data_IF_479577645172
#
_entry.id   IF_479577645172
#
_cell.length_a   1.000
_cell.length_b   1.000
_cell.length_c   1.000
_cell.angle_alpha   90.00
_cell.angle_beta   90.00
_cell.angle_gamma   90.00
#
_symmetry.space_group_name_H-M   'P 1'
#
loop_
_entity.id
_entity.type
_entity.pdbx_description
1 polymer ?
#
# COMPACT_ATOMS: atom_id res chain seq x y z
N UNK A 1 -7.04 4.62 6.38
CA UNK A 1 -6.17 3.73 5.78
C UNK A 1 -7.40 2.86 4.84
N UNK A 2 -6.50 2.12 4.08
CA UNK A 2 -7.10 1.32 2.81
C UNK A 2 -6.37 -0.23 3.30
N UNK A 3 -8.04 -0.96 2.81
CA UNK A 3 -7.74 -2.79 3.31
C UNK A 3 -6.96 -3.26 2.16
N UNK A 4 -6.44 -4.44 2.22
CA UNK A 4 -5.92 -4.78 0.94
C UNK A 4 -7.01 -5.49 0.27
N UNK A 5 -8.06 -6.11 0.92
CA UNK A 5 -9.35 -6.55 -0.13
C UNK A 5 -10.23 -5.31 -1.17
N UNK A 6 -10.17 -4.45 -0.34
CA UNK A 6 -10.20 -2.99 -0.94
C UNK A 6 -9.13 -2.65 -1.78
N UNK A 7 -8.08 -2.59 -1.93
CA UNK A 7 -7.26 -2.43 -2.94
C UNK A 7 -7.64 -3.19 -4.30
N UNK A 8 -7.43 -4.71 -3.46
CA UNK A 8 -7.50 -5.47 -4.86
C UNK A 8 -9.08 -5.68 -5.86
N UNK A 9 -10.27 -5.20 -4.99
CA UNK A 9 -11.25 -5.07 -5.57
C UNK A 9 -11.26 -3.73 -6.37
N UNK A 10 -10.88 -2.50 -5.89
CA UNK A 10 -11.30 -1.17 -6.51
C UNK A 10 -9.79 -1.16 -7.81
N UNK A 11 -8.49 -1.74 -7.58
CA UNK A 11 -7.55 -1.36 -8.28
C UNK A 11 -7.18 -2.94 -9.78
N UNK A 12 -7.51 -3.82 -8.89
CA UNK A 12 -7.20 -5.23 -9.88
C UNK A 12 -8.42 -5.89 -10.36
N UNK A 13 -9.73 -5.25 -9.92
CA UNK A 13 -11.22 -5.90 -10.13
C UNK A 13 -11.14 -7.13 -9.80
N UNK A 14 -10.78 -7.74 -8.75
CA UNK A 14 -10.89 -8.83 -8.27
C UNK A 14 -10.98 -9.21 -6.92
N UNK A 15 -11.14 -10.28 -6.38
CA UNK A 15 -11.30 -10.29 -4.53
C UNK A 15 -9.75 -11.05 -4.32
N UNK A 16 -9.46 -10.56 -3.15
CA UNK A 16 -7.97 -11.02 -2.38
C UNK A 16 -8.11 -12.39 -2.15
N UNK A 17 -6.98 -13.24 -2.21
CA UNK A 17 -7.04 -14.56 -2.39
C UNK A 17 -5.60 -14.78 -1.49
N UNK A 18 -5.60 -15.33 -0.13
CA UNK A 18 -4.40 -15.85 0.60
C UNK A 18 -3.04 -15.56 0.46
N UNK A 19 -2.60 -16.28 -1.04
CA UNK A 19 -1.16 -16.01 -1.84
C UNK A 19 -1.11 -14.75 -2.39
N UNK A 20 -2.53 -13.78 -2.74
CA UNK A 20 -2.09 -12.50 -3.76
C UNK A 20 -0.80 -11.56 -3.03
N UNK A 21 -0.04 -11.27 -3.57
CA UNK A 21 0.37 -10.62 -3.43
C UNK A 21 0.68 -9.39 -4.30
N UNK A 22 0.02 -9.46 -5.39
CA UNK A 22 -0.25 -7.88 -6.27
C UNK A 22 -0.03 -6.68 -5.88
N UNK A 23 -1.02 -6.53 -4.72
CA UNK A 23 -1.19 -5.07 -3.92
C UNK A 23 0.00 -5.16 -3.24
N UNK A 24 1.21 -5.95 -2.70
CA UNK A 24 2.11 -5.78 -1.75
C UNK A 24 3.80 -5.42 -2.71
N UNK A 25 3.63 -5.80 -4.20
CA UNK A 25 4.30 -5.27 -5.33
C UNK A 25 4.09 -4.12 -5.98
N UNK A 26 2.77 -3.66 -6.22
CA UNK A 26 2.63 -2.11 -6.41
C UNK A 26 2.93 -1.20 -5.41
N UNK A 27 2.58 -1.44 -4.15
CA UNK A 27 3.55 -0.99 -3.03
C UNK A 27 4.51 -0.61 -2.90
N UNK A 28 5.78 -1.78 -3.24
CA UNK A 28 7.12 -1.78 -3.40
C UNK A 28 7.67 -1.17 -4.73
N UNK A 29 6.84 -1.42 -5.72
CA UNK A 29 7.23 0.06 -6.95
C UNK A 29 7.19 1.46 -6.81
N UNK A 30 5.84 1.58 -5.51
CA UNK A 30 5.36 2.90 -6.00
C UNK A 30 6.38 3.35 -4.91
N UNK A 31 7.36 2.56 -3.39
CA UNK A 31 8.06 3.17 -3.04
C UNK A 31 9.57 3.65 -3.55
N UNK A 32 9.70 2.53 -4.68
CA UNK A 32 11.08 2.45 -4.95
C UNK A 32 11.12 3.84 -6.25
N UNK A 33 9.78 4.04 -6.98
CA UNK A 33 9.65 5.45 -7.72
C UNK A 33 9.35 6.89 -6.99
N UNK A 34 8.81 7.09 -5.92
CA UNK A 34 8.62 8.28 -4.99
C UNK A 34 9.93 8.60 -4.19
N UNK A 35 10.43 9.44 -4.27
CA UNK A 35 11.09 10.00 -3.60
C UNK A 35 11.27 10.25 -1.88
N UNK A 36 12.55 10.36 -1.37
CA UNK A 36 12.40 10.74 0.33
C UNK A 36 11.41 11.80 0.33
N UNK A 37 10.80 11.98 1.55
CA UNK A 37 9.95 12.44 1.79
C UNK A 37 10.77 13.89 2.86
N UNK A 38 9.97 15.34 2.28
CA UNK A 38 10.89 16.20 2.85
C UNK A 38 10.56 16.48 4.44
N UNK A 39 9.78 15.84 4.89
CA UNK A 39 9.64 15.26 6.23
C UNK A 39 10.13 14.23 6.78
N UNK A 40 11.07 13.27 6.49
CA UNK A 40 11.67 12.34 6.36
C UNK A 40 10.99 10.93 7.19
N UNK A 41 9.14 10.95 6.84
CA UNK A 41 8.72 9.97 7.20
C UNK A 41 8.46 9.28 6.04
N UNK A 42 8.46 7.78 6.23
CA UNK A 42 7.53 6.86 4.65
C UNK A 42 6.52 7.69 4.26
N UNK A 43 6.52 7.25 2.64
CA UNK A 43 4.74 7.66 2.18
C UNK A 43 3.92 6.76 2.71
N UNK A 44 4.03 5.20 2.81
CA UNK A 44 3.04 4.24 3.51
C UNK A 44 3.73 3.64 4.33
N UNK A 45 2.85 3.30 5.29
CA UNK A 45 2.94 2.67 6.57
C UNK A 45 2.32 1.02 6.17
N UNK A 46 2.86 0.28 6.25
CA UNK A 46 1.89 -1.06 6.06
C UNK A 46 1.41 -1.34 7.58
N UNK A 47 -0.07 -2.34 7.43
CA UNK A 47 -0.41 -2.94 8.43
C UNK A 47 -0.99 -3.97 8.28
N UNK A 48 0.07 -4.97 8.99
CA UNK A 48 0.50 -6.18 8.62
C UNK A 48 -0.79 -7.15 8.76
N UNK A 49 -1.54 -7.91 7.70
CA UNK A 49 -2.84 -8.75 8.21
C UNK A 49 -3.52 -7.42 7.36
N UNK A 50 -3.62 -5.96 7.41
CA UNK A 50 -5.00 -5.64 7.27
C UNK A 50 -4.80 -4.67 5.95
N UNK A 51 -3.84 -4.00 6.05
CA UNK A 51 -3.55 -3.20 4.72
C UNK A 51 -2.50 -1.84 4.41
N UNK A 52 -2.51 -0.74 4.22
CA UNK A 52 -1.76 -0.35 4.00
C UNK A 52 -2.42 2.20 4.35
N UNK A 53 -1.80 2.12 4.89
CA UNK A 53 -2.15 4.01 5.24
C UNK A 53 -1.10 4.80 4.55
N UNK A 54 -1.53 5.94 3.61
CA UNK A 54 -0.63 7.00 3.60
C UNK A 54 -0.13 7.87 4.92
N UNK A 55 0.89 8.19 4.71
CA UNK A 55 1.00 8.94 6.25
C UNK A 55 1.07 10.38 5.45
N UNK A 56 0.29 11.13 6.52
CA UNK A 56 0.35 12.45 6.66
C UNK A 56 1.11 13.27 7.02
N UNK A 57 1.84 14.38 6.67
CA UNK A 57 2.61 15.78 7.38
C UNK A 57 1.36 15.77 8.58
N UNK A 58 2.01 15.91 9.99
CA UNK A 58 1.32 16.42 11.03
C UNK A 58 1.29 18.41 10.64
#
# INVERSE_FOLDING_TARGET
MVSREHLSQEVLGKRLTPFDRAIDMHISNLRRKLPERKDGHPWFKTLRGRGYLMVSAS
#
